data_IF_154655285497
#
_entry.id   IF_154655285497
#
_cell.length_a   1.000
_cell.length_b   1.000
_cell.length_c   1.000
_cell.angle_alpha   90.00
_cell.angle_beta   90.00
_cell.angle_gamma   90.00
#
_symmetry.space_group_name_H-M   'P 1'
#
loop_
_entity.id
_entity.type
_entity.pdbx_description
1 polymer ?
#
# COMPACT_ATOMS: atom_id res chain seq x y z
N UNK A 1 -6.43 -11.94 -10.19
CA UNK A 1 -5.75 -11.63 -8.71
C UNK A 1 -6.64 -10.39 -8.32
N UNK A 2 -7.09 -10.41 -7.15
CA UNK A 2 -7.52 -9.57 -6.38
C UNK A 2 -6.64 -8.96 -6.02
N UNK A 3 -7.52 -7.40 -5.73
CA UNK A 3 -6.80 -6.31 -5.01
C UNK A 3 -7.29 -6.04 -3.53
N UNK A 4 -6.72 -6.05 -2.15
CA UNK A 4 -7.01 -5.14 -1.04
C UNK A 4 -6.96 -4.09 -0.51
N UNK A 5 -7.49 -3.25 -0.29
CA UNK A 5 -6.93 -1.89 0.03
C UNK A 5 -6.78 -1.88 1.45
N UNK A 6 -6.03 -1.82 2.32
CA UNK A 6 -6.25 -1.31 3.88
C UNK A 6 -5.94 0.15 4.21
N UNK A 7 -6.62 1.02 4.60
CA UNK A 7 -6.54 2.17 5.24
C UNK A 7 -5.22 2.46 6.26
N UNK A 8 -4.69 3.24 5.95
CA UNK A 8 -3.43 3.23 6.81
C UNK A 8 -3.13 5.19 6.85
N UNK A 9 -1.36 5.41 7.60
CA UNK A 9 -0.93 6.11 7.24
C UNK A 9 0.83 6.13 7.47
N UNK A 10 1.33 6.33 6.26
CA UNK A 10 2.78 7.09 6.06
C UNK A 10 3.15 8.27 6.08
N UNK A 11 4.49 8.76 6.68
CA UNK A 11 4.46 10.21 6.78
C UNK A 11 3.65 11.13 7.06
N UNK A 12 2.57 10.73 8.11
CA UNK A 12 1.32 11.63 8.41
C UNK A 12 0.76 11.81 7.30
N UNK A 13 0.51 11.31 5.99
CA UNK A 13 -0.31 11.19 5.28
C UNK A 13 -1.38 10.20 5.34
N UNK A 14 -2.88 10.19 4.96
CA UNK A 14 -3.65 8.82 4.43
C UNK A 14 -3.27 8.31 3.53
N UNK A 15 -3.29 7.30 3.51
CA UNK A 15 -2.89 6.38 2.38
C UNK A 15 -3.37 4.80 2.30
N UNK A 16 -3.63 4.12 1.36
CA UNK A 16 -4.12 3.05 0.99
C UNK A 16 -2.78 1.84 1.10
N UNK A 17 -2.61 1.04 1.96
CA UNK A 17 -1.96 -0.36 1.75
C UNK A 17 -2.70 -1.23 1.02
N UNK A 18 -1.64 -1.81 -0.37
CA UNK A 18 -2.61 -2.65 -1.28
C UNK A 18 -1.74 -3.67 -1.57
N UNK A 19 -2.50 -4.74 -1.13
CA UNK A 19 -2.02 -6.04 -1.22
C UNK A 19 -2.97 -7.20 -2.54
N UNK A 20 -1.93 -7.61 -3.13
CA UNK A 20 -1.97 -8.64 -4.74
C UNK A 20 -2.80 -10.06 -3.84
N UNK A 21 -3.40 -10.54 -4.47
CA UNK A 21 -3.51 -12.07 -3.93
C UNK A 21 -2.44 -13.17 -4.65
N UNK A 22 -1.52 -12.74 -5.33
CA UNK A 22 -0.26 -13.25 -5.47
C UNK A 22 0.56 -12.50 -4.93
N UNK A 23 0.86 -11.95 -3.79
CA UNK A 23 2.07 -11.20 -3.29
C UNK A 23 1.45 -12.34 -1.52
N UNK A 24 2.82 -12.31 -1.61
CA UNK A 24 2.88 -13.30 -0.29
C UNK A 24 2.91 -12.16 1.24
N UNK A 25 3.16 -10.97 1.15
CA UNK A 25 3.06 -9.65 1.94
C UNK A 25 2.51 -8.42 1.43
N UNK A 26 2.44 -7.46 2.57
CA UNK A 26 1.83 -6.29 1.52
C UNK A 26 2.88 -5.32 1.39
N UNK A 27 4.04 -4.91 0.46
CA UNK A 27 5.22 -4.42 0.15
C UNK A 27 4.63 -2.96 -0.51
N UNK A 28 3.37 -2.59 -0.78
CA UNK A 28 2.84 -1.22 -1.60
C UNK A 28 1.65 -0.90 -1.06
N UNK A 29 1.79 0.50 -1.38
CA UNK A 29 0.82 1.27 -0.78
C UNK A 29 0.61 2.50 -2.09
N UNK A 30 -0.57 3.29 -2.29
CA UNK A 30 -0.53 4.25 -2.96
C UNK A 30 -1.36 5.42 -2.07
N UNK A 31 -1.26 6.39 -2.91
CA UNK A 31 -1.80 7.67 -2.42
C UNK A 31 -3.26 7.78 -2.71
N UNK A 32 -4.14 8.19 -1.75
CA UNK A 32 -6.27 8.22 -1.79
C UNK A 32 -6.13 8.47 -3.45
N UNK A 33 -5.88 8.99 -4.03
CA UNK A 33 -6.31 10.10 -5.35
C UNK A 33 -5.51 9.26 -6.73
N UNK A 34 -4.33 8.54 -6.62
CA UNK A 34 -3.76 7.77 -7.34
C UNK A 34 -4.13 6.62 -7.48
N UNK A 35 -4.85 6.00 -7.12
CA UNK A 35 -5.64 4.12 -7.41
C UNK A 35 -4.25 3.63 -7.71
N UNK A 36 -4.26 2.53 -7.92
CA UNK A 36 -3.33 1.41 -8.34
C UNK A 36 -2.31 1.48 -8.64
N UNK A 37 -2.06 2.17 -9.93
CA UNK A 37 -1.61 3.10 -10.77
C UNK A 37 -0.50 3.48 -10.00
N UNK A 38 -0.66 4.12 -9.06
CA UNK A 38 0.23 5.00 -8.26
C UNK A 38 1.21 3.98 -6.98
N UNK A 39 0.85 3.02 -6.84
CA UNK A 39 1.70 1.85 -6.26
C UNK A 39 2.97 2.55 -6.03
N UNK A 40 3.90 2.73 -4.78
CA UNK A 40 5.02 2.86 -3.76
C UNK A 40 5.26 1.72 -3.09
N UNK A 41 6.54 1.61 -3.37
CA UNK A 41 7.00 0.88 -2.05
C UNK A 41 7.02 1.47 -0.74
N UNK A 42 6.24 0.39 0.04
CA UNK A 42 6.19 0.89 1.91
C UNK A 42 8.14 1.14 2.48
N UNK A 43 8.62 2.38 2.81
CA UNK A 43 9.37 2.48 3.46
C UNK A 43 9.64 1.74 4.54
N UNK A 44 11.14 0.89 4.18
CA UNK A 44 11.83 0.00 5.14
C UNK A 44 11.63 -0.29 6.48
N UNK A 45 11.24 1.35 7.04
CA UNK A 45 10.99 1.72 8.78
C UNK A 45 9.70 1.51 9.31
N UNK A 46 8.87 0.90 8.24
CA UNK A 46 7.79 0.55 8.25
C UNK A 46 7.11 -1.16 8.41
N UNK A 47 8.65 -1.58 7.64
CA UNK A 47 8.04 -3.17 7.92
C UNK A 47 9.12 -3.49 9.39
N UNK A 48 8.54 -4.16 10.12
CA UNK A 48 8.91 -4.87 10.93
C UNK A 48 8.34 -6.30 11.24
#
# INVERSE_FOLDING_TARGET
>A
IGLVDFPSIINNKEVFLCWRSDEDEIKFYHDIDSGYSGRKPIPENYLH
#
